data_IF_623783569787
#
_entry.id   IF_623783569787
#
_cell.length_a   1.000
_cell.length_b   1.000
_cell.length_c   1.000
_cell.angle_alpha   90.00
_cell.angle_beta   90.00
_cell.angle_gamma   90.00
#
_symmetry.space_group_name_H-M   'P 1'
#
loop_
_entity.id
_entity.type
_entity.pdbx_description
1 polymer ?
2 non-polymer ?
3 non-polymer ?
4 water ?
#
# COMPACT_ATOMS: atom_id res chain seq x y z
N UNK A 6 -16.81 -2.96 24.70
CA UNK A 6 -17.07 -3.19 23.24
C UNK A 6 -16.89 -4.68 22.92
N UNK A 7 -17.78 -5.25 22.11
CA UNK A 7 -17.59 -6.67 21.81
C UNK A 7 -16.39 -6.80 20.87
N UNK A 8 -15.79 -7.99 20.78
CA UNK A 8 -14.63 -8.20 19.92
C UNK A 8 -15.00 -8.08 18.43
N UNK A 9 -14.13 -7.42 17.67
CA UNK A 9 -14.36 -7.26 16.22
C UNK A 9 -13.97 -8.57 15.53
N UNK A 10 -14.95 -9.23 14.93
CA UNK A 10 -14.73 -10.51 14.27
C UNK A 10 -14.20 -10.47 12.83
N UNK A 11 -14.02 -9.28 12.28
CA UNK A 11 -13.53 -9.18 10.92
C UNK A 11 -12.01 -9.07 10.77
N UNK A 12 -11.42 -9.98 10.00
CA UNK A 12 -9.98 -9.96 9.75
C UNK A 12 -9.72 -10.16 8.25
N UNK A 13 -10.74 -9.90 7.43
CA UNK A 13 -10.60 -10.07 5.99
C UNK A 13 -9.55 -9.15 5.39
N UNK A 14 -9.57 -7.89 5.80
CA UNK A 14 -8.64 -6.90 5.31
C UNK A 14 -8.70 -5.69 6.21
N UNK A 15 -7.72 -4.80 6.09
CA UNK A 15 -7.73 -3.59 6.90
C UNK A 15 -8.70 -2.58 6.30
N UNK A 16 -9.23 -2.88 5.11
CA UNK A 16 -10.16 -1.96 4.46
C UNK A 16 -11.58 -1.97 5.04
N UNK A 17 -11.80 -2.81 6.06
CA UNK A 17 -13.12 -2.87 6.68
C UNK A 17 -13.17 -1.94 7.89
N UNK A 18 -12.01 -1.48 8.35
CA UNK A 18 -11.95 -0.59 9.50
C UNK A 18 -12.39 0.83 9.17
N UNK A 19 -12.75 1.60 10.20
CA UNK A 19 -13.19 2.96 10.00
C UNK A 19 -12.05 3.96 9.91
N UNK A 20 -12.13 5.00 10.72
CA UNK A 20 -11.11 6.03 10.73
C UNK A 20 -10.80 6.48 12.14
N UNK A 21 -9.55 6.83 12.39
CA UNK A 21 -9.17 7.32 13.70
C UNK A 21 -10.10 8.51 14.01
N UNK A 22 -10.57 8.62 15.26
CA UNK A 22 -11.46 9.70 15.65
C UNK A 22 -10.91 11.08 15.31
N UNK A 23 -9.59 11.22 15.30
CA UNK A 23 -8.98 12.50 14.98
C UNK A 23 -9.25 12.91 13.53
N UNK A 24 -9.41 11.93 12.66
CA UNK A 24 -9.64 12.25 11.26
C UNK A 24 -11.03 12.84 11.06
N UNK A 25 -12.05 12.13 11.53
CA UNK A 25 -13.42 12.62 11.39
C UNK A 25 -13.58 14.00 12.03
N UNK A 26 -12.92 14.22 13.17
CA UNK A 26 -13.01 15.50 13.87
C UNK A 26 -12.33 16.62 13.08
N UNK A 27 -11.31 16.26 12.30
CA UNK A 27 -10.62 17.26 11.50
C UNK A 27 -11.61 17.73 10.42
N UNK A 28 -12.42 16.81 9.91
CA UNK A 28 -13.38 17.15 8.88
C UNK A 28 -14.44 18.09 9.46
N UNK A 29 -14.82 17.84 10.72
CA UNK A 29 -15.79 18.67 11.39
C UNK A 29 -15.25 20.09 11.50
N UNK A 30 -14.02 20.19 11.99
CA UNK A 30 -13.38 21.49 12.16
C UNK A 30 -13.29 22.25 10.86
N UNK A 31 -13.00 21.54 9.78
CA UNK A 31 -12.84 22.17 8.49
C UNK A 31 -14.07 22.23 7.59
N UNK A 32 -15.24 21.95 8.15
CA UNK A 32 -16.48 21.97 7.36
C UNK A 32 -17.13 23.36 7.24
N UNK A 33 -16.62 24.32 8.00
CA UNK A 33 -17.17 25.68 7.98
C UNK A 33 -16.31 26.65 7.20
N UNK A 34 -16.87 27.83 6.91
CA UNK A 34 -16.14 28.84 6.18
C UNK A 34 -15.98 28.50 4.71
N UNK A 35 -15.22 29.33 4.01
CA UNK A 35 -14.97 29.15 2.59
C UNK A 35 -13.49 28.83 2.37
N UNK A 36 -13.16 28.24 1.22
CA UNK A 36 -11.78 27.88 0.91
C UNK A 36 -11.59 27.73 -0.59
N UNK A 37 -10.47 28.22 -1.10
CA UNK A 37 -10.19 28.09 -2.52
C UNK A 37 -10.34 26.62 -2.89
N UNK A 38 -10.87 26.30 -4.08
CA UNK A 38 -11.04 24.91 -4.50
C UNK A 38 -9.83 24.29 -5.18
N UNK A 39 -9.95 23.00 -5.50
CA UNK A 39 -8.92 22.25 -6.21
C UNK A 39 -7.50 22.29 -5.64
N UNK A 40 -7.40 22.32 -4.32
CA UNK A 40 -6.09 22.36 -3.67
C UNK A 40 -5.42 23.72 -3.55
N UNK A 41 -6.18 24.79 -3.77
CA UNK A 41 -5.61 26.13 -3.68
C UNK A 41 -5.82 26.75 -2.30
N UNK A 42 -6.19 25.95 -1.31
CA UNK A 42 -6.43 26.42 0.05
C UNK A 42 -5.20 26.24 0.93
N UNK A 43 -5.24 26.86 2.11
CA UNK A 43 -4.13 26.79 3.05
C UNK A 43 -3.88 25.41 3.66
N UNK A 44 -4.92 24.70 4.03
CA UNK A 44 -4.75 23.38 4.63
C UNK A 44 -3.94 22.48 3.69
N UNK A 45 -4.34 22.47 2.42
CA UNK A 45 -3.64 21.68 1.41
C UNK A 45 -2.17 22.09 1.34
N UNK A 46 -1.91 23.39 1.35
CA UNK A 46 -0.53 23.87 1.32
C UNK A 46 0.20 23.35 2.55
N UNK A 47 -0.46 23.40 3.70
CA UNK A 47 0.14 22.91 4.94
C UNK A 47 0.53 21.45 4.80
N UNK A 48 -0.39 20.63 4.29
CA UNK A 48 -0.12 19.22 4.10
C UNK A 48 1.08 18.97 3.20
N UNK A 49 1.17 19.73 2.11
CA UNK A 49 2.30 19.58 1.20
C UNK A 49 3.62 19.88 1.92
N UNK A 50 3.61 20.91 2.77
CA UNK A 50 4.81 21.26 3.51
C UNK A 50 5.17 20.11 4.45
N UNK A 51 4.15 19.44 4.99
CA UNK A 51 4.39 18.32 5.87
C UNK A 51 5.04 17.16 5.14
N UNK A 52 4.66 16.93 3.89
CA UNK A 52 5.26 15.84 3.13
C UNK A 52 6.72 16.12 2.88
N UNK A 53 7.05 17.38 2.63
CA UNK A 53 8.44 17.77 2.39
C UNK A 53 9.28 17.52 3.65
N UNK A 54 8.72 17.88 4.82
CA UNK A 54 9.42 17.66 6.08
C UNK A 54 9.61 16.16 6.30
N UNK A 55 8.51 15.43 6.27
CA UNK A 55 8.53 13.98 6.47
C UNK A 55 9.52 13.25 5.55
N UNK A 56 9.58 13.66 4.28
CA UNK A 56 10.48 13.00 3.33
C UNK A 56 11.85 13.69 3.19
N UNK A 57 12.07 14.73 3.98
CA UNK A 57 13.34 15.47 3.99
C UNK A 57 13.76 15.87 2.59
N UNK A 58 12.79 16.32 1.79
CA UNK A 58 13.07 16.71 0.42
C UNK A 58 11.87 17.42 -0.21
N UNK A 59 12.14 18.29 -1.18
CA UNK A 59 11.06 18.97 -1.87
C UNK A 59 10.43 17.90 -2.74
N UNK A 60 9.17 17.58 -2.45
CA UNK A 60 8.46 16.57 -3.23
C UNK A 60 7.15 17.20 -3.71
N UNK A 61 6.58 16.62 -4.76
CA UNK A 61 5.31 17.09 -5.31
C UNK A 61 4.24 16.13 -4.80
N UNK A 62 3.15 16.69 -4.28
CA UNK A 62 2.08 15.88 -3.74
C UNK A 62 0.74 16.09 -4.44
N UNK A 63 0.03 15.00 -4.70
CA UNK A 63 -1.27 15.05 -5.34
C UNK A 63 -2.22 14.11 -4.59
N UNK A 64 -3.13 14.67 -3.79
CA UNK A 64 -4.07 13.85 -3.03
C UNK A 64 -5.17 13.35 -3.97
N UNK A 65 -5.44 12.04 -3.89
CA UNK A 65 -6.48 11.43 -4.72
C UNK A 65 -7.38 10.54 -3.87
N UNK A 66 -8.58 10.21 -4.39
CA UNK A 66 -9.57 9.36 -3.70
C UNK A 66 -9.22 7.91 -3.38
N UNK A 67 -8.52 7.22 -4.27
CA UNK A 67 -8.21 5.81 -4.05
C UNK A 67 -6.77 5.42 -4.38
N UNK A 68 -6.39 4.24 -3.88
CA UNK A 68 -5.06 3.71 -4.12
C UNK A 68 -4.92 3.25 -5.56
N UNK A 69 -6.02 2.78 -6.14
CA UNK A 69 -6.02 2.34 -7.53
C UNK A 69 -5.72 3.55 -8.41
N UNK A 70 -6.33 4.68 -8.10
CA UNK A 70 -6.09 5.91 -8.87
C UNK A 70 -4.64 6.36 -8.71
N UNK A 71 -4.13 6.32 -7.48
CA UNK A 71 -2.76 6.74 -7.21
C UNK A 71 -1.77 5.92 -8.05
N UNK A 72 -1.98 4.61 -8.07
CA UNK A 72 -1.14 3.68 -8.81
C UNK A 72 -1.18 3.97 -10.31
N UNK A 73 -2.37 3.93 -10.88
CA UNK A 73 -2.57 4.15 -12.30
C UNK A 73 -2.01 5.49 -12.77
N UNK A 74 -2.25 6.55 -11.99
CA UNK A 74 -1.75 7.87 -12.34
C UNK A 74 -0.22 7.90 -12.35
N UNK A 75 0.40 7.34 -11.32
CA UNK A 75 1.86 7.29 -11.22
C UNK A 75 2.46 6.59 -12.42
N UNK A 76 1.95 5.39 -12.69
CA UNK A 76 2.44 4.58 -13.79
C UNK A 76 2.19 5.19 -15.16
N UNK A 77 1.06 5.88 -15.34
CA UNK A 77 0.74 6.50 -16.62
C UNK A 77 1.74 7.61 -16.99
N UNK A 78 2.34 8.22 -15.98
CA UNK A 78 3.30 9.28 -16.23
C UNK A 78 4.71 8.72 -16.37
N UNK A 79 4.87 7.41 -16.20
CA UNK A 79 6.20 6.81 -16.27
C UNK A 79 6.36 5.82 -17.42
N UNK A 80 5.35 5.73 -18.28
CA UNK A 80 5.43 4.82 -19.40
C UNK A 80 4.63 5.27 -20.61
N UNK A 81 5.18 5.08 -21.81
CA UNK A 81 4.43 5.49 -22.99
C UNK A 81 3.46 4.34 -23.25
N UNK A 82 2.49 4.53 -24.16
CA UNK A 82 1.50 3.49 -24.49
C UNK A 82 2.17 2.19 -24.94
N UNK A 83 3.31 2.32 -25.61
CA UNK A 83 4.04 1.16 -26.12
C UNK A 83 5.08 0.65 -25.11
N UNK A 84 4.95 1.07 -23.86
CA UNK A 84 5.88 0.65 -22.82
C UNK A 84 5.42 -0.50 -21.94
N UNK A 85 6.36 -1.02 -21.14
CA UNK A 85 6.11 -2.13 -20.23
C UNK A 85 6.23 -1.69 -18.77
N UNK A 86 5.32 -2.20 -17.94
CA UNK A 86 5.31 -1.92 -16.51
C UNK A 86 5.60 -3.27 -15.83
N UNK A 87 6.81 -3.43 -15.30
CA UNK A 87 7.19 -4.66 -14.64
C UNK A 87 6.66 -4.71 -13.22
N UNK A 88 6.10 -5.87 -12.86
CA UNK A 88 5.53 -6.05 -11.53
C UNK A 88 5.38 -7.53 -11.18
N UNK A 89 5.15 -7.81 -9.90
CA UNK A 89 4.97 -9.19 -9.46
C UNK A 89 3.60 -9.64 -9.95
N UNK A 90 3.49 -10.90 -10.37
CA UNK A 90 2.20 -11.41 -10.85
C UNK A 90 1.08 -11.35 -9.81
N UNK A 91 1.45 -11.28 -8.55
CA UNK A 91 0.45 -11.21 -7.48
C UNK A 91 0.18 -9.76 -7.06
N UNK A 92 0.74 -8.80 -7.78
CA UNK A 92 0.57 -7.39 -7.41
C UNK A 92 -0.86 -6.90 -7.60
N UNK A 93 -1.20 -5.86 -6.88
CA UNK A 93 -2.54 -5.30 -6.96
C UNK A 93 -2.80 -4.76 -8.37
N UNK A 94 -1.82 -4.06 -8.95
CA UNK A 94 -2.02 -3.50 -10.29
C UNK A 94 -2.28 -4.57 -11.35
N UNK A 95 -1.78 -5.78 -11.13
CA UNK A 95 -1.99 -6.86 -12.10
C UNK A 95 -3.24 -7.71 -11.78
N UNK A 96 -3.88 -7.47 -10.65
CA UNK A 96 -5.03 -8.28 -10.27
C UNK A 96 -6.33 -7.62 -9.86
N UNK A 97 -6.26 -6.58 -9.04
CA UNK A 97 -7.48 -5.97 -8.53
C UNK A 97 -7.81 -4.52 -8.86
N UNK A 98 -7.43 -4.08 -10.06
CA UNK A 98 -7.73 -2.71 -10.46
C UNK A 98 -8.50 -2.71 -11.77
N UNK A 99 -9.02 -3.88 -12.13
CA UNK A 99 -9.75 -4.08 -13.37
C UNK A 99 -9.03 -3.40 -14.53
N UNK A 100 -7.70 -3.48 -14.51
CA UNK A 100 -6.91 -2.89 -15.58
C UNK A 100 -6.77 -1.38 -15.56
N UNK A 101 -6.86 -0.77 -14.37
CA UNK A 101 -6.71 0.68 -14.27
C UNK A 101 -5.38 1.14 -14.85
N UNK A 102 -4.28 0.41 -14.59
CA UNK A 102 -3.00 0.85 -15.16
C UNK A 102 -3.07 0.88 -16.69
N UNK A 103 -3.66 -0.16 -17.27
CA UNK A 103 -3.82 -0.26 -18.72
C UNK A 103 -4.66 0.90 -19.24
N UNK A 104 -5.67 1.30 -18.46
CA UNK A 104 -6.57 2.39 -18.83
C UNK A 104 -5.84 3.74 -18.83
N UNK A 105 -5.36 4.16 -17.66
CA UNK A 105 -4.65 5.44 -17.51
C UNK A 105 -3.43 5.63 -18.42
N UNK A 106 -2.67 4.56 -18.63
CA UNK A 106 -1.46 4.62 -19.45
C UNK A 106 -1.76 4.53 -20.94
N UNK A 107 -3.04 4.42 -21.28
CA UNK A 107 -3.45 4.30 -22.66
C UNK A 107 -2.92 3.04 -23.34
N UNK A 108 -3.01 1.91 -22.64
CA UNK A 108 -2.58 0.65 -23.23
C UNK A 108 -1.20 0.09 -22.92
N UNK A 109 -0.52 0.61 -21.91
CA UNK A 109 0.79 0.07 -21.58
C UNK A 109 0.57 -1.39 -21.19
N UNK A 110 1.63 -2.20 -21.21
CA UNK A 110 1.49 -3.62 -20.91
C UNK A 110 2.23 -4.04 -19.65
N UNK A 111 1.53 -4.74 -18.75
CA UNK A 111 2.16 -5.23 -17.53
C UNK A 111 2.96 -6.49 -17.85
N UNK A 112 4.20 -6.55 -17.37
CA UNK A 112 5.07 -7.71 -17.58
C UNK A 112 5.37 -8.26 -16.20
N UNK A 113 4.91 -9.47 -15.90
CA UNK A 113 5.14 -10.02 -14.58
C UNK A 113 6.52 -10.62 -14.37
N UNK A 114 7.02 -10.45 -13.15
CA UNK A 114 8.32 -10.98 -12.76
C UNK A 114 8.09 -11.65 -11.42
N UNK A 115 7.99 -12.97 -11.43
CA UNK A 115 7.71 -13.75 -10.23
C UNK A 115 8.83 -13.70 -9.20
N UNK A 116 8.54 -14.24 -8.02
CA UNK A 116 9.49 -14.26 -6.93
C UNK A 116 8.75 -14.64 -5.66
N UNK A 117 9.42 -15.29 -4.70
CA UNK A 117 8.70 -15.67 -3.47
C UNK A 117 8.22 -14.48 -2.63
N UNK A 118 7.17 -14.72 -1.87
CA UNK A 118 6.59 -13.71 -0.98
C UNK A 118 6.18 -12.39 -1.64
N UNK A 119 5.63 -12.48 -2.85
CA UNK A 119 5.18 -11.27 -3.57
C UNK A 119 6.28 -10.24 -3.79
N UNK A 120 7.53 -10.70 -3.89
CA UNK A 120 8.63 -9.79 -4.13
C UNK A 120 9.28 -10.18 -5.46
N UNK A 121 9.47 -9.19 -6.33
CA UNK A 121 10.07 -9.41 -7.64
C UNK A 121 11.46 -10.00 -7.47
N UNK A 122 11.77 -11.07 -8.20
CA UNK A 122 13.11 -11.65 -8.11
C UNK A 122 14.05 -10.76 -8.92
N UNK A 123 15.07 -10.22 -8.25
CA UNK A 123 16.01 -9.31 -8.89
C UNK A 123 16.69 -9.87 -10.15
N UNK A 124 17.04 -11.15 -10.15
CA UNK A 124 17.70 -11.75 -11.31
C UNK A 124 16.76 -11.80 -12.51
N UNK A 125 15.53 -12.22 -12.27
CA UNK A 125 14.55 -12.30 -13.34
C UNK A 125 14.27 -10.88 -13.85
N UNK A 126 14.14 -9.93 -12.92
CA UNK A 126 13.87 -8.55 -13.30
C UNK A 126 14.96 -8.05 -14.23
N UNK A 127 16.21 -8.34 -13.89
CA UNK A 127 17.34 -7.92 -14.69
C UNK A 127 17.24 -8.49 -16.11
N UNK A 128 16.74 -9.72 -16.22
CA UNK A 128 16.60 -10.35 -17.54
C UNK A 128 15.42 -9.78 -18.34
N UNK A 129 14.27 -9.65 -17.68
CA UNK A 129 13.11 -9.14 -18.37
C UNK A 129 13.24 -7.68 -18.85
N UNK A 130 13.88 -6.83 -18.07
CA UNK A 130 14.02 -5.43 -18.46
C UNK A 130 14.94 -5.18 -19.64
N UNK A 131 15.60 -6.23 -20.12
CA UNK A 131 16.49 -6.07 -21.26
C UNK A 131 16.04 -6.94 -22.42
N UNK A 132 14.73 -7.15 -22.54
CA UNK A 132 14.18 -7.96 -23.63
C UNK A 132 13.81 -7.09 -24.82
N UNK A 133 14.32 -7.44 -25.99
CA UNK A 133 14.01 -6.74 -27.23
C UNK A 133 14.11 -5.22 -27.14
N UNK A 134 15.08 -4.71 -26.37
CA UNK A 134 15.22 -3.27 -26.26
C UNK A 134 15.51 -2.72 -27.66
N UNK A 135 14.70 -1.76 -28.09
CA UNK A 135 14.90 -1.15 -29.40
C UNK A 135 14.22 -1.86 -30.57
N UNK A 136 13.66 -3.03 -30.32
CA UNK A 136 12.97 -3.78 -31.37
C UNK A 136 11.62 -3.12 -31.63
N UNK A 137 11.40 -2.67 -32.87
CA UNK A 137 10.15 -1.99 -33.22
C UNK A 137 8.87 -2.82 -33.12
N UNK A 138 8.98 -4.14 -33.20
CA UNK A 138 7.79 -5.00 -33.11
C UNK A 138 7.42 -5.36 -31.67
N UNK A 139 8.23 -4.92 -30.71
CA UNK A 139 8.00 -5.29 -29.31
C UNK A 139 7.79 -4.14 -28.32
N UNK A 140 6.87 -4.31 -27.38
CA UNK A 140 6.64 -3.28 -26.37
C UNK A 140 7.97 -3.12 -25.62
N UNK A 141 8.25 -1.92 -25.13
CA UNK A 141 9.53 -1.63 -24.47
C UNK A 141 9.55 -1.44 -22.95
N UNK A 142 10.66 -1.85 -22.29
CA UNK A 142 10.76 -1.69 -20.84
C UNK A 142 10.60 -0.18 -20.56
N UNK A 143 9.74 0.16 -19.60
CA UNK A 143 9.50 1.56 -19.29
C UNK A 143 9.63 1.90 -17.81
N UNK A 144 9.02 1.10 -16.96
CA UNK A 144 9.08 1.35 -15.52
C UNK A 144 8.86 0.07 -14.74
N UNK A 145 9.16 0.13 -13.45
CA UNK A 145 9.01 -1.01 -12.55
C UNK A 145 8.18 -0.60 -11.35
N UNK A 146 7.34 -1.51 -10.88
CA UNK A 146 6.52 -1.23 -9.72
C UNK A 146 6.68 -2.28 -8.65
N UNK A 147 6.95 -1.84 -7.43
CA UNK A 147 7.09 -2.74 -6.30
C UNK A 147 6.13 -2.30 -5.21
N UNK A 148 5.52 -3.27 -4.56
CA UNK A 148 4.58 -2.95 -3.50
C UNK A 148 5.33 -3.07 -2.18
N UNK A 149 5.22 -1.89 -1.56
CA UNK A 149 5.76 -1.88 -0.21
C UNK A 149 4.67 -1.44 0.71
N UNK A 150 4.55 -2.25 2.05
CA UNK A 150 4.57 -3.69 2.17
C UNK A 150 3.67 -4.38 1.16
N UNK A 151 4.25 -5.67 0.90
CA UNK A 151 3.66 -6.38 -0.22
C UNK A 151 2.23 -6.79 0.06
N UNK A 152 1.57 -7.32 -0.97
CA UNK A 152 0.21 -7.78 -0.88
C UNK A 152 0.04 -8.95 0.10
N UNK A 153 1.13 -9.61 0.47
CA UNK A 153 1.05 -10.72 1.41
C UNK A 153 1.67 -10.37 2.76
N UNK A 154 1.97 -9.09 2.96
CA UNK A 154 2.53 -8.65 4.21
C UNK A 154 4.03 -8.81 4.38
N UNK A 155 4.72 -9.18 3.31
CA UNK A 155 6.17 -9.33 3.39
C UNK A 155 6.74 -7.93 3.17
N UNK A 156 8.04 -7.75 3.36
CA UNK A 156 8.65 -6.43 3.19
C UNK A 156 9.95 -6.48 2.42
N UNK A 157 10.11 -5.54 1.49
CA UNK A 157 11.35 -5.44 0.74
C UNK A 157 12.32 -4.74 1.69
N UNK A 158 13.55 -5.22 1.79
CA UNK A 158 14.51 -4.57 2.67
C UNK A 158 15.04 -3.35 1.95
N UNK A 159 15.71 -2.45 2.67
CA UNK A 159 16.27 -1.27 2.03
C UNK A 159 17.24 -1.70 0.91
N UNK A 160 17.97 -2.80 1.12
CA UNK A 160 18.91 -3.30 0.13
C UNK A 160 18.20 -3.82 -1.12
N UNK A 161 17.09 -4.54 -0.93
CA UNK A 161 16.34 -5.07 -2.05
C UNK A 161 15.72 -3.98 -2.91
N UNK A 162 15.21 -2.93 -2.26
CA UNK A 162 14.60 -1.82 -2.97
C UNK A 162 15.66 -1.11 -3.80
N UNK A 163 16.74 -0.73 -3.14
CA UNK A 163 17.84 -0.03 -3.79
C UNK A 163 18.38 -0.85 -4.96
N UNK A 164 18.42 -2.17 -4.78
CA UNK A 164 18.91 -3.06 -5.83
C UNK A 164 18.02 -2.96 -7.07
N UNK A 165 16.72 -2.86 -6.84
CA UNK A 165 15.78 -2.73 -7.95
C UNK A 165 16.01 -1.35 -8.58
N UNK A 166 16.36 -0.39 -7.74
CA UNK A 166 16.64 0.95 -8.24
C UNK A 166 17.83 0.98 -9.17
N UNK A 167 18.82 0.11 -8.93
CA UNK A 167 20.00 0.04 -9.79
C UNK A 167 19.59 -0.37 -11.19
N UNK A 168 18.80 -1.43 -11.26
CA UNK A 168 18.33 -1.94 -12.54
C UNK A 168 17.57 -0.85 -13.27
N UNK A 169 16.69 -0.15 -12.55
CA UNK A 169 15.90 0.92 -13.13
C UNK A 169 16.77 2.04 -13.71
N UNK A 170 17.66 2.60 -12.91
CA UNK A 170 18.53 3.67 -13.41
C UNK A 170 19.38 3.11 -14.56
N UNK A 171 19.80 1.87 -14.42
CA UNK A 171 20.62 1.20 -15.44
C UNK A 171 19.93 1.18 -16.81
N UNK A 172 18.63 0.87 -16.82
CA UNK A 172 17.90 0.82 -18.09
C UNK A 172 17.00 2.03 -18.34
N UNK A 173 17.22 3.11 -17.58
CA UNK A 173 16.44 4.32 -17.74
C UNK A 173 14.96 4.03 -17.51
N UNK A 174 14.67 3.25 -16.48
CA UNK A 174 13.30 2.89 -16.15
C UNK A 174 12.88 3.63 -14.89
N UNK A 175 11.60 3.99 -14.83
CA UNK A 175 11.11 4.67 -13.65
C UNK A 175 10.78 3.62 -12.60
N UNK A 176 10.89 3.98 -11.32
CA UNK A 176 10.60 3.08 -10.23
C UNK A 176 9.45 3.59 -9.37
N UNK A 177 8.33 2.86 -9.38
CA UNK A 177 7.17 3.26 -8.60
C UNK A 177 6.97 2.34 -7.41
N UNK A 178 6.52 2.92 -6.30
CA UNK A 178 6.25 2.15 -5.09
C UNK A 178 4.77 2.21 -4.72
N UNK A 179 4.12 1.05 -4.70
CA UNK A 179 2.72 0.98 -4.32
C UNK A 179 2.73 0.90 -2.79
N UNK A 180 2.59 2.04 -2.15
CA UNK A 180 2.60 2.11 -0.70
C UNK A 180 1.24 2.14 -0.03
N UNK A 181 0.35 1.26 -0.48
CA UNK A 181 -0.97 1.16 0.09
C UNK A 181 -0.81 0.94 1.60
N UNK A 182 0.19 0.13 1.95
CA UNK A 182 0.50 -0.15 3.35
C UNK A 182 1.92 0.32 3.65
N UNK A 183 2.23 1.52 3.16
CA UNK A 183 3.52 2.15 3.33
C UNK A 183 3.96 2.17 4.80
N UNK A 184 3.09 2.73 5.65
CA UNK A 184 3.38 2.86 7.07
C UNK A 184 3.71 1.55 7.78
N UNK A 185 3.03 0.46 7.42
CA UNK A 185 3.28 -0.83 8.06
C UNK A 185 4.68 -1.37 7.81
N UNK A 186 5.21 -1.10 6.61
CA UNK A 186 6.54 -1.56 6.27
C UNK A 186 7.55 -0.63 6.89
N UNK A 187 7.20 0.65 6.93
CA UNK A 187 8.06 1.67 7.50
C UNK A 187 8.36 1.41 8.98
N UNK A 188 7.32 1.16 9.77
CA UNK A 188 7.54 0.92 11.20
C UNK A 188 8.15 -0.44 11.49
N UNK A 189 8.06 -1.36 10.55
CA UNK A 189 8.62 -2.68 10.76
C UNK A 189 10.13 -2.58 10.56
N UNK A 190 10.55 -1.77 9.59
CA UNK A 190 11.97 -1.56 9.29
C UNK A 190 12.60 -0.55 10.22
N UNK A 191 11.79 0.37 10.72
CA UNK A 191 12.29 1.40 11.61
C UNK A 191 13.16 2.40 10.88
N UNK A 192 12.99 2.51 9.57
CA UNK A 192 13.79 3.44 8.78
C UNK A 192 13.01 4.73 8.55
N UNK A 193 13.62 5.67 7.84
CA UNK A 193 12.95 6.92 7.55
C UNK A 193 12.19 6.82 6.23
N UNK A 194 11.18 7.69 6.05
CA UNK A 194 10.41 7.67 4.81
C UNK A 194 11.36 7.84 3.62
N UNK A 195 12.34 8.72 3.80
CA UNK A 195 13.32 9.00 2.76
C UNK A 195 14.19 7.79 2.44
N UNK A 196 14.61 7.07 3.48
CA UNK A 196 15.46 5.90 3.30
C UNK A 196 14.74 4.78 2.55
N UNK A 197 13.43 4.66 2.77
CA UNK A 197 12.66 3.62 2.11
C UNK A 197 12.11 4.08 0.75
N UNK A 198 12.40 5.32 0.37
CA UNK A 198 11.92 5.79 -0.93
C UNK A 198 12.98 6.41 -1.84
N UNK A 199 13.04 7.73 -1.95
CA UNK A 199 13.99 8.35 -2.85
C UNK A 199 15.46 8.05 -2.63
N UNK A 200 15.86 7.86 -1.37
CA UNK A 200 17.27 7.55 -1.13
C UNK A 200 17.60 6.17 -1.67
N UNK A 201 16.56 5.38 -1.95
CA UNK A 201 16.75 4.03 -2.50
C UNK A 201 16.44 3.97 -3.99
N UNK A 202 16.09 5.11 -4.58
CA UNK A 202 15.81 5.14 -6.01
C UNK A 202 14.36 5.25 -6.44
N UNK A 203 13.42 5.34 -5.50
CA UNK A 203 12.01 5.46 -5.88
C UNK A 203 11.73 6.82 -6.52
N UNK A 204 10.98 6.81 -7.63
CA UNK A 204 10.63 8.02 -8.35
C UNK A 204 9.23 8.53 -8.01
N UNK A 205 8.32 7.60 -7.78
CA UNK A 205 6.94 7.94 -7.47
C UNK A 205 6.37 6.97 -6.45
N UNK A 206 5.62 7.51 -5.49
CA UNK A 206 5.04 6.69 -4.45
C UNK A 206 3.55 6.89 -4.25
N UNK A 207 2.83 5.78 -4.08
CA UNK A 207 1.40 5.84 -3.80
C UNK A 207 1.40 5.76 -2.28
N UNK A 208 1.36 6.91 -1.63
CA UNK A 208 1.38 7.00 -0.17
C UNK A 208 0.00 6.61 0.38
N UNK A 209 -0.11 5.39 0.90
CA UNK A 209 -1.38 4.93 1.43
C UNK A 209 -1.69 5.40 2.85
N UNK A 210 -2.91 5.88 3.04
CA UNK A 210 -3.35 6.36 4.35
C UNK A 210 -4.70 5.76 4.71
N UNK A 211 -5.53 5.55 3.69
CA UNK A 211 -6.86 4.99 3.90
C UNK A 211 -6.84 3.72 4.73
N UNK A 212 -6.02 2.75 4.33
CA UNK A 212 -5.95 1.50 5.05
C UNK A 212 -5.37 1.64 6.45
N UNK A 213 -4.69 2.75 6.70
CA UNK A 213 -4.07 2.97 7.99
C UNK A 213 -4.73 4.05 8.86
N UNK A 214 -6.03 4.29 8.65
CA UNK A 214 -6.68 5.28 9.50
C UNK A 214 -7.54 6.41 8.97
N UNK A 215 -7.46 6.76 7.69
CA UNK A 215 -8.31 7.83 7.20
C UNK A 215 -9.56 7.26 6.55
N UNK A 216 -10.44 8.13 6.07
CA UNK A 216 -11.69 7.69 5.44
C UNK A 216 -11.47 7.30 3.99
N UNK A 217 -10.90 8.23 3.25
CA UNK A 217 -10.65 8.01 1.84
C UNK A 217 -9.78 9.15 1.34
N UNK A 218 -8.48 8.93 1.38
CA UNK A 218 -7.53 9.93 0.93
C UNK A 218 -6.15 9.28 0.84
N UNK A 219 -5.62 9.23 -0.37
CA UNK A 219 -4.30 8.67 -0.62
C UNK A 219 -3.47 9.85 -1.15
N UNK A 220 -2.16 9.69 -1.18
CA UNK A 220 -1.32 10.76 -1.69
C UNK A 220 -0.29 10.29 -2.70
N UNK A 221 -0.26 10.93 -3.86
CA UNK A 221 0.73 10.61 -4.85
C UNK A 221 1.92 11.49 -4.47
N UNK A 222 3.04 10.87 -4.13
CA UNK A 222 4.23 11.63 -3.76
C UNK A 222 5.27 11.44 -4.86
N UNK A 223 5.59 12.53 -5.55
CA UNK A 223 6.56 12.48 -6.64
C UNK A 223 7.91 12.99 -6.20
N UNK A 224 8.92 12.14 -6.34
CA UNK A 224 10.29 12.49 -6.00
C UNK A 224 10.95 13.00 -7.29
N UNK A 225 10.46 12.51 -8.42
CA UNK A 225 10.94 12.97 -9.73
C UNK A 225 9.94 14.07 -10.08
N UNK A 226 10.16 15.23 -9.48
CA UNK A 226 9.29 16.38 -9.64
C UNK A 226 9.07 16.88 -11.06
N UNK A 227 9.91 16.46 -12.00
CA UNK A 227 9.77 16.90 -13.39
C UNK A 227 8.47 16.38 -14.01
N UNK A 228 7.79 15.47 -13.31
CA UNK A 228 6.54 14.90 -13.80
C UNK A 228 5.31 15.62 -13.25
N UNK A 229 5.54 16.60 -12.39
CA UNK A 229 4.46 17.35 -11.75
C UNK A 229 3.41 17.88 -12.72
N UNK A 230 3.85 18.67 -13.70
CA UNK A 230 2.91 19.25 -14.66
C UNK A 230 2.04 18.20 -15.34
N UNK A 231 2.68 17.18 -15.90
CA UNK A 231 1.94 16.11 -16.56
C UNK A 231 0.94 15.48 -15.60
N UNK A 232 1.37 15.29 -14.35
CA UNK A 232 0.51 14.68 -13.35
C UNK A 232 -0.74 15.49 -13.06
N UNK A 233 -0.62 16.82 -13.07
CA UNK A 233 -1.79 17.66 -12.81
C UNK A 233 -2.87 17.38 -13.83
N UNK A 234 -2.51 17.46 -15.10
CA UNK A 234 -3.47 17.21 -16.17
C UNK A 234 -4.01 15.78 -16.09
N UNK A 235 -3.13 14.80 -15.91
CA UNK A 235 -3.58 13.41 -15.83
C UNK A 235 -4.58 13.22 -14.70
N UNK A 236 -4.31 13.82 -13.54
CA UNK A 236 -5.22 13.68 -12.42
C UNK A 236 -6.58 14.27 -12.73
N UNK A 237 -6.58 15.49 -13.27
CA UNK A 237 -7.82 16.18 -13.62
C UNK A 237 -8.59 15.42 -14.70
N UNK A 238 -7.89 15.06 -15.77
CA UNK A 238 -8.48 14.33 -16.89
C UNK A 238 -9.13 13.02 -16.45
N UNK A 239 -8.59 12.39 -15.41
CA UNK A 239 -9.14 11.12 -14.92
C UNK A 239 -10.24 11.34 -13.87
N UNK A 240 -10.63 12.60 -13.69
CA UNK A 240 -11.67 12.91 -12.73
C UNK A 240 -11.26 12.78 -11.27
N UNK A 241 -9.96 12.82 -11.02
CA UNK A 241 -9.46 12.69 -9.66
C UNK A 241 -8.99 13.96 -8.97
N UNK A 242 -9.42 15.11 -9.50
CA UNK A 242 -9.06 16.39 -8.87
C UNK A 242 -10.30 16.85 -8.10
N UNK A 243 -10.30 16.64 -6.79
CA UNK A 243 -11.42 17.01 -5.93
C UNK A 243 -11.53 18.52 -5.80
N UNK A 244 -12.73 19.05 -5.98
CA UNK A 244 -12.95 20.49 -5.89
C UNK A 244 -12.78 21.00 -4.46
N UNK A 245 -13.42 20.32 -3.50
CA UNK A 245 -13.29 20.70 -2.10
C UNK A 245 -12.16 19.87 -1.51
N UNK A 246 -10.94 20.20 -1.94
CA UNK A 246 -9.74 19.48 -1.53
C UNK A 246 -9.47 19.46 -0.02
N UNK A 247 -9.97 20.44 0.71
CA UNK A 247 -9.73 20.47 2.16
C UNK A 247 -10.23 19.23 2.87
N UNK A 248 -11.18 18.53 2.25
CA UNK A 248 -11.71 17.34 2.86
C UNK A 248 -10.82 16.10 2.67
N UNK A 249 -9.83 16.25 1.81
CA UNK A 249 -8.85 15.18 1.61
C UNK A 249 -7.65 15.64 2.46
N UNK A 250 -7.36 16.93 2.37
CA UNK A 250 -6.26 17.55 3.10
C UNK A 250 -6.44 17.46 4.62
N UNK A 251 -7.67 17.65 5.07
CA UNK A 251 -7.96 17.58 6.50
C UNK A 251 -7.65 16.18 7.02
N UNK A 252 -8.04 15.16 6.25
CA UNK A 252 -7.80 13.78 6.63
C UNK A 252 -6.30 13.50 6.75
N UNK A 253 -5.56 13.87 5.71
CA UNK A 253 -4.12 13.64 5.70
C UNK A 253 -3.38 14.46 6.75
N UNK A 254 -3.82 15.69 6.98
CA UNK A 254 -3.18 16.54 7.97
C UNK A 254 -3.30 15.90 9.35
N UNK A 255 -4.49 15.39 9.67
CA UNK A 255 -4.72 14.74 10.95
C UNK A 255 -3.82 13.50 11.00
N UNK A 256 -3.82 12.77 9.88
CA UNK A 256 -3.03 11.55 9.73
C UNK A 256 -1.55 11.84 10.03
N UNK A 257 -1.08 13.01 9.62
CA UNK A 257 0.31 13.40 9.83
C UNK A 257 0.50 14.35 11.00
N UNK A 258 -0.35 14.24 12.01
CA UNK A 258 -0.25 15.09 13.19
C UNK A 258 0.04 14.19 14.39
N UNK A 259 0.93 14.65 15.26
CA UNK A 259 1.31 13.90 16.46
C UNK A 259 1.68 12.45 16.15
N UNK A 260 2.34 12.23 15.00
CA UNK A 260 2.74 10.90 14.59
C UNK A 260 1.63 9.87 14.60
N UNK A 261 0.40 10.32 14.40
CA UNK A 261 -0.74 9.43 14.37
C UNK A 261 -0.57 8.27 13.39
N UNK A 262 -0.16 8.59 12.15
CA UNK A 262 0.01 7.53 11.16
C UNK A 262 0.95 6.42 11.62
N UNK A 263 2.10 6.80 12.18
CA UNK A 263 3.05 5.79 12.64
C UNK A 263 2.47 4.99 13.81
N UNK A 264 1.84 5.68 14.76
CA UNK A 264 1.25 4.99 15.90
C UNK A 264 0.20 3.99 15.42
N UNK A 265 -0.60 4.39 14.43
CA UNK A 265 -1.63 3.52 13.89
C UNK A 265 -1.02 2.27 13.26
N UNK A 266 0.08 2.46 12.54
CA UNK A 266 0.77 1.36 11.89
C UNK A 266 1.39 0.42 12.93
N UNK A 267 1.93 1.01 13.99
CA UNK A 267 2.55 0.21 15.06
C UNK A 267 1.48 -0.69 15.69
N UNK A 268 0.29 -0.14 15.93
CA UNK A 268 -0.78 -0.92 16.53
C UNK A 268 -1.24 -2.06 15.62
N UNK A 269 -1.28 -1.81 14.32
CA UNK A 269 -1.71 -2.84 13.38
C UNK A 269 -0.68 -3.96 13.33
N UNK A 270 0.60 -3.61 13.22
CA UNK A 270 1.66 -4.61 13.17
C UNK A 270 1.72 -5.36 14.50
N UNK A 271 1.56 -4.62 15.60
CA UNK A 271 1.59 -5.21 16.94
C UNK A 271 0.50 -6.27 17.10
N UNK A 272 -0.66 -6.02 16.50
CA UNK A 272 -1.78 -6.95 16.58
C UNK A 272 -1.50 -8.25 15.86
N UNK A 273 -0.94 -8.16 14.65
CA UNK A 273 -0.64 -9.37 13.89
C UNK A 273 0.47 -10.15 14.60
N UNK A 274 1.46 -9.43 15.12
CA UNK A 274 2.57 -10.08 15.81
C UNK A 274 2.04 -10.81 17.05
N UNK A 275 1.05 -10.23 17.70
CA UNK A 275 0.45 -10.85 18.89
C UNK A 275 -0.24 -12.15 18.45
N UNK A 276 -0.95 -12.09 17.33
CA UNK A 276 -1.67 -13.23 16.79
C UNK A 276 -0.72 -14.37 16.40
N UNK A 277 0.41 -14.02 15.80
CA UNK A 277 1.39 -15.01 15.39
C UNK A 277 1.99 -15.70 16.62
N UNK A 278 2.29 -14.92 17.64
CA UNK A 278 2.87 -15.44 18.88
C UNK A 278 1.89 -16.32 19.64
N UNK A 279 0.60 -16.06 19.47
CA UNK A 279 -0.42 -16.84 20.15
C UNK A 279 -0.77 -18.10 19.37
N UNK A 280 -0.63 -18.04 18.05
CA UNK A 280 -0.93 -19.20 17.20
C UNK A 280 0.21 -20.18 17.25
N UNK A 281 1.51 -19.84 17.43
CA UNK A 281 2.71 -20.68 17.45
C UNK A 281 2.57 -21.79 18.51
N UNK A 282 2.48 -22.88 18.17
CA UNK A 282 2.34 -24.05 19.02
C UNK A 282 0.93 -24.50 19.40
N UNK A 283 -0.03 -24.33 18.51
CA UNK A 283 -1.40 -24.77 18.80
C UNK A 283 -1.74 -25.89 17.84
N UNK A 284 -2.62 -26.79 18.27
CA UNK A 284 -3.01 -27.92 17.45
C UNK A 284 -3.62 -27.56 16.12
N UNK A 285 -3.11 -28.18 15.06
CA UNK A 285 -3.62 -27.93 13.71
C UNK A 285 -3.44 -26.49 13.26
N UNK A 286 -2.31 -25.90 13.64
CA UNK A 286 -2.02 -24.51 13.27
C UNK A 286 -0.54 -24.29 12.98
N UNK A 287 -0.23 -23.90 11.75
CA UNK A 287 1.14 -23.62 11.36
C UNK A 287 1.17 -22.21 10.79
N UNK A 288 1.93 -21.32 11.43
CA UNK A 288 2.05 -19.94 10.96
C UNK A 288 3.06 -19.91 9.82
N UNK A 289 2.72 -19.23 8.74
CA UNK A 289 3.59 -19.14 7.57
C UNK A 289 4.16 -17.74 7.39
N UNK A 290 5.48 -17.66 7.21
CA UNK A 290 6.13 -16.38 7.03
C UNK A 290 6.57 -15.77 8.34
N UNK A 291 7.15 -14.58 8.28
CA UNK A 291 7.63 -13.94 9.49
C UNK A 291 6.66 -12.93 10.07
N UNK A 292 5.55 -12.69 9.37
CA UNK A 292 4.56 -11.73 9.83
C UNK A 292 5.26 -10.39 10.10
N UNK A 293 5.89 -9.85 9.04
CA UNK A 293 6.62 -8.60 9.14
C UNK A 293 5.75 -7.35 9.30
N UNK A 294 4.47 -7.45 8.92
CA UNK A 294 3.59 -6.30 9.03
C UNK A 294 2.24 -6.58 9.71
N UNK A 295 1.15 -6.21 9.05
CA UNK A 295 -0.18 -6.40 9.61
C UNK A 295 -0.98 -7.50 8.93
N UNK A 296 -0.27 -8.43 8.28
CA UNK A 296 -0.93 -9.54 7.60
C UNK A 296 -0.30 -10.87 7.99
N UNK A 297 -1.15 -11.81 8.39
CA UNK A 297 -0.67 -13.10 8.82
C UNK A 297 -1.33 -14.23 8.06
N UNK A 298 -0.53 -15.23 7.71
CA UNK A 298 -1.02 -16.41 7.00
C UNK A 298 -0.69 -17.62 7.84
N UNK A 299 -1.56 -18.63 7.84
CA UNK A 299 -1.29 -19.84 8.60
C UNK A 299 -2.09 -20.98 7.99
N UNK A 300 -1.58 -22.21 8.12
CA UNK A 300 -2.29 -23.37 7.59
C UNK A 300 -3.12 -23.95 8.75
N UNK A 301 -4.43 -24.04 8.55
CA UNK A 301 -5.35 -24.54 9.58
C UNK A 301 -6.17 -25.77 9.21
N UNK A 302 -6.51 -26.57 10.22
CA UNK A 302 -7.32 -27.76 10.00
C UNK A 302 -8.71 -27.31 9.55
N UNK A 303 -9.17 -27.86 8.44
CA UNK A 303 -10.47 -27.50 7.89
C UNK A 303 -11.56 -27.34 8.93
N UNK A 304 -11.67 -28.32 9.81
CA UNK A 304 -12.68 -28.28 10.85
C UNK A 304 -12.56 -27.04 11.72
N UNK A 305 -11.33 -26.57 11.88
CA UNK A 305 -11.08 -25.38 12.69
C UNK A 305 -11.43 -24.15 11.88
N UNK A 306 -11.42 -24.30 10.56
CA UNK A 306 -11.76 -23.17 9.70
C UNK A 306 -13.27 -22.96 9.76
N UNK A 307 -14.03 -24.05 9.82
CA UNK A 307 -15.48 -23.95 9.89
C UNK A 307 -15.91 -23.43 11.25
N UNK A 308 -15.19 -23.84 12.29
CA UNK A 308 -15.48 -23.40 13.64
C UNK A 308 -15.27 -21.89 13.74
N UNK A 309 -14.24 -21.38 13.07
CA UNK A 309 -14.00 -19.96 13.10
C UNK A 309 -15.08 -19.29 12.26
N UNK A 310 -15.42 -19.90 11.14
CA UNK A 310 -16.46 -19.38 10.27
C UNK A 310 -17.81 -19.36 10.99
N UNK A 311 -18.08 -20.43 11.74
CA UNK A 311 -19.33 -20.54 12.48
C UNK A 311 -19.28 -19.56 13.64
N UNK A 312 -18.07 -19.27 14.11
CA UNK A 312 -17.90 -18.35 15.22
C UNK A 312 -18.13 -16.90 14.77
N UNK A 313 -18.33 -16.71 13.47
CA UNK A 313 -18.58 -15.38 12.95
C UNK A 313 -17.38 -14.58 12.52
N UNK A 314 -16.23 -15.24 12.39
CA UNK A 314 -15.02 -14.52 11.99
C UNK A 314 -15.01 -14.31 10.49
N UNK A 315 -14.46 -13.16 10.07
CA UNK A 315 -14.37 -12.86 8.65
C UNK A 315 -12.92 -12.97 8.22
N UNK A 316 -12.65 -13.87 7.28
CA UNK A 316 -11.29 -14.05 6.78
C UNK A 316 -11.32 -14.83 5.47
N UNK A 317 -10.26 -14.74 4.69
CA UNK A 317 -10.17 -15.46 3.43
C UNK A 317 -9.49 -16.78 3.69
N UNK A 318 -9.89 -17.82 2.94
CA UNK A 318 -9.32 -19.14 3.14
C UNK A 318 -9.31 -19.98 1.87
N UNK A 319 -9.53 -19.35 0.72
CA UNK A 319 -9.57 -20.11 -0.53
C UNK A 319 -8.67 -19.57 -1.63
N UNK A 320 -8.14 -18.37 -1.45
CA UNK A 320 -7.32 -17.71 -2.46
C UNK A 320 -5.89 -18.23 -2.71
N UNK A 321 -5.38 -19.10 -1.84
CA UNK A 321 -4.01 -19.62 -1.99
C UNK A 321 -3.96 -21.15 -2.05
N UNK A 322 -3.08 -21.74 -1.25
CA UNK A 322 -2.97 -23.19 -1.23
C UNK A 322 -4.07 -23.79 -0.39
N UNK A 323 -4.18 -25.13 -0.34
CA UNK A 323 -5.24 -25.75 0.47
C UNK A 323 -4.96 -25.59 1.96
N UNK A 324 -5.98 -25.13 2.69
CA UNK A 324 -5.87 -24.93 4.14
C UNK A 324 -5.05 -23.70 4.55
N UNK A 325 -4.81 -22.78 3.63
CA UNK A 325 -4.07 -21.56 3.97
C UNK A 325 -5.02 -20.40 4.24
N UNK A 326 -4.98 -19.88 5.46
CA UNK A 326 -5.85 -18.79 5.87
C UNK A 326 -5.14 -17.46 6.03
N UNK A 327 -5.87 -16.37 5.83
CA UNK A 327 -5.27 -15.05 5.97
C UNK A 327 -6.02 -14.18 6.95
N UNK A 328 -5.30 -13.64 7.92
CA UNK A 328 -5.90 -12.74 8.88
C UNK A 328 -5.20 -11.41 8.70
N UNK A 329 -5.97 -10.34 8.60
CA UNK A 329 -5.39 -9.02 8.42
C UNK A 329 -5.86 -8.15 9.57
N UNK A 330 -4.92 -7.45 10.22
CA UNK A 330 -5.28 -6.57 11.32
C UNK A 330 -5.17 -5.12 10.88
N UNK A 331 -5.78 -4.22 11.64
CA UNK A 331 -5.74 -2.80 11.32
C UNK A 331 -5.34 -1.95 12.51
N UNK A 332 -5.27 -0.65 12.27
CA UNK A 332 -4.90 0.33 13.27
C UNK A 332 -5.86 0.30 14.47
N UNK A 333 -7.07 -0.19 14.24
CA UNK A 333 -8.08 -0.27 15.28
C UNK A 333 -8.19 -1.64 15.94
N UNK A 334 -7.36 -2.58 15.49
CA UNK A 334 -7.39 -3.92 16.08
C UNK A 334 -6.77 -3.85 17.47
N UNK A 335 -7.56 -4.15 18.48
CA UNK A 335 -7.10 -4.11 19.87
C UNK A 335 -6.46 -5.43 20.25
N UNK A 336 -5.74 -5.43 21.36
CA UNK A 336 -5.11 -6.66 21.85
C UNK A 336 -6.25 -7.62 22.18
N UNK A 337 -7.36 -7.03 22.63
CA UNK A 337 -8.56 -7.78 22.99
C UNK A 337 -9.15 -8.51 21.78
N UNK A 338 -9.22 -7.81 20.65
CA UNK A 338 -9.75 -8.40 19.42
C UNK A 338 -8.94 -9.63 19.06
N UNK A 339 -7.62 -9.49 19.17
CA UNK A 339 -6.70 -10.58 18.86
C UNK A 339 -6.83 -11.73 19.85
N UNK A 340 -7.00 -11.40 21.13
CA UNK A 340 -7.11 -12.45 22.13
C UNK A 340 -8.39 -13.25 21.95
N UNK A 341 -9.40 -12.62 21.35
CA UNK A 341 -10.65 -13.33 21.12
C UNK A 341 -10.41 -14.37 20.04
N UNK A 342 -9.75 -13.97 18.96
CA UNK A 342 -9.47 -14.88 17.87
C UNK A 342 -8.60 -16.04 18.36
N UNK A 343 -7.58 -15.74 19.15
CA UNK A 343 -6.70 -16.79 19.66
C UNK A 343 -7.46 -17.80 20.50
N UNK A 344 -8.32 -17.28 21.38
CA UNK A 344 -9.12 -18.13 22.23
C UNK A 344 -9.98 -19.05 21.37
N UNK A 345 -10.70 -18.48 20.40
CA UNK A 345 -11.55 -19.28 19.53
C UNK A 345 -10.74 -20.31 18.75
N UNK A 346 -9.50 -19.97 18.41
CA UNK A 346 -8.68 -20.92 17.69
C UNK A 346 -8.32 -22.06 18.65
N UNK A 347 -7.90 -21.69 19.86
CA UNK A 347 -7.53 -22.67 20.87
C UNK A 347 -8.70 -23.60 21.13
N UNK A 348 -9.81 -23.02 21.56
CA UNK A 348 -11.01 -23.78 21.85
C UNK A 348 -11.46 -24.65 20.69
N UNK A 349 -11.12 -24.25 19.46
CA UNK A 349 -11.52 -25.04 18.29
C UNK A 349 -10.48 -26.06 17.86
N UNK A 350 -9.35 -26.09 18.56
CA UNK A 350 -8.27 -27.01 18.23
C UNK A 350 -8.44 -28.37 18.90
#
# INVERSE_FOLDING_TARGET
NGETSRPPALGFSSDNIAGASPEVAQALVKHSSGQAGPYGTDELTAQVKRKFCEIFERDVEVFLVPTGTAANALCLSAMTPPWGNIYCHPASHINNDECGAPEFFSNGAKLMTVDGPAAKLDIVRLRERTREKVGDVHTTQPACVSITQATEVGSIYTLDEIEAIGDVCKSSSLGLHMDGSRFANALVSLGCSPAEMTWKAGVDALSFGATKNGVLAAEAIVLFNTSLATEMSYRRKRAGHLSSKMRFLSAQIDAYLTDDLWLRNARKANAAAQRLAQGLEGLGGVEVLGGTEANILFCRLDSAMIDALLKAGFGFYHDRWGPNVVRFVTSFATTAEDVDHLLNQVRLAADRTQER
#
